data_IF_199326620946
#
_entry.id   IF_199326620946
#
_cell.length_a   1.000
_cell.length_b   1.000
_cell.length_c   1.000
_cell.angle_alpha   90.00
_cell.angle_beta   90.00
_cell.angle_gamma   90.00
#
_symmetry.space_group_name_H-M   'P 1'
#
loop_
_entity.id
_entity.type
_entity.pdbx_description
1 polymer ?
#
# COMPACT_ATOMS: atom_id res chain seq x y z
N UNK A 1 11.62 -39.15 -21.44
CA UNK A 1 12.52 -38.67 -20.62
C UNK A 1 12.88 -39.55 -19.82
N UNK A 2 14.30 -40.24 -19.11
CA UNK A 2 14.40 -40.05 -18.08
C UNK A 2 13.88 -39.39 -16.79
N UNK A 3 12.81 -39.36 -15.72
CA UNK A 3 12.67 -38.65 -14.46
C UNK A 3 13.85 -38.46 -13.83
N UNK A 4 14.02 -36.92 -12.96
CA UNK A 4 15.05 -36.56 -12.62
C UNK A 4 14.80 -37.27 -11.28
N UNK A 5 16.13 -37.56 -10.99
CA UNK A 5 15.99 -38.42 -9.26
C UNK A 5 14.83 -38.22 -8.00
N UNK A 6 14.42 -38.16 -7.77
CA UNK A 6 14.31 -37.34 -5.84
C UNK A 6 15.35 -37.42 -4.92
N UNK A 7 15.23 -36.40 -3.73
CA UNK A 7 15.62 -36.60 -3.04
C UNK A 7 16.16 -37.73 -2.16
N UNK A 8 14.78 -38.31 -1.62
CA UNK A 8 15.16 -39.67 -1.24
C UNK A 8 16.18 -41.23 -1.80
N UNK A 9 15.85 -40.79 -3.34
CA UNK A 9 17.15 -41.73 -4.25
C UNK A 9 18.08 -40.94 -4.15
N UNK A 10 18.30 -39.99 -3.75
CA UNK A 10 19.72 -39.35 -3.60
C UNK A 10 20.60 -39.75 -2.18
N UNK A 11 19.41 -39.36 -1.49
CA UNK A 11 19.73 -39.72 -0.23
C UNK A 11 19.97 -41.44 -0.25
N UNK A 12 18.96 -42.52 -0.36
CA UNK A 12 19.61 -43.63 -0.88
C UNK A 12 20.94 -43.90 -1.77
N UNK A 13 21.27 -43.29 -2.64
CA UNK A 13 22.22 -43.58 -3.51
C UNK A 13 23.91 -43.22 -2.83
N UNK A 14 23.72 -41.91 -1.80
CA UNK A 14 24.79 -41.88 -1.01
C UNK A 14 24.53 -42.65 0.44
N UNK A 15 24.08 -43.35 0.89
CA UNK A 15 23.77 -43.94 2.31
C UNK A 15 23.75 -42.79 3.28
N UNK A 16 22.91 -41.66 2.87
CA UNK A 16 22.75 -40.52 3.91
C UNK A 16 21.35 -40.57 3.82
N UNK A 17 20.84 -40.01 5.24
CA UNK A 17 19.56 -39.67 5.69
C UNK A 17 19.26 -38.65 4.92
N UNK A 18 17.93 -38.63 4.18
CA UNK A 18 16.75 -37.61 4.08
C UNK A 18 17.07 -36.04 3.86
N UNK A 19 17.41 -36.10 6.03
CA UNK A 19 17.03 -34.80 6.26
C UNK A 19 18.84 -34.10 6.16
N UNK A 20 20.18 -35.28 5.79
CA UNK A 20 21.50 -34.69 5.88
C UNK A 20 21.50 -34.52 4.48
N UNK A 21 20.93 -34.65 3.33
CA UNK A 21 21.11 -34.83 2.54
C UNK A 21 20.43 -33.42 1.72
N UNK A 22 18.99 -32.84 2.06
CA UNK A 22 18.19 -31.93 2.77
C UNK A 22 18.98 -30.85 3.18
N UNK A 23 19.85 -30.79 3.73
CA UNK A 23 20.25 -30.02 4.44
C UNK A 23 21.95 -29.68 4.04
N UNK A 24 22.18 -30.52 3.23
CA UNK A 24 24.02 -30.51 2.38
C UNK A 24 23.36 -29.46 1.39
N UNK A 25 22.36 -30.08 0.87
CA UNK A 25 22.27 -29.12 -0.27
C UNK A 25 21.35 -27.94 -0.37
N UNK A 26 21.16 -27.10 0.78
CA UNK A 26 20.94 -25.95 1.86
C UNK A 26 21.98 -24.91 2.21
N UNK A 27 23.41 -25.95 2.32
CA UNK A 27 24.83 -24.94 2.67
C UNK A 27 24.44 -24.83 4.22
N UNK A 28 23.59 -25.70 4.61
CA UNK A 28 24.04 -26.00 6.41
C UNK A 28 25.02 -25.84 7.17
N UNK A 29 25.22 -25.19 8.29
CA UNK A 29 26.80 -25.57 8.68
C UNK A 29 26.87 -26.58 9.54
N UNK A 30 25.43 -26.81 10.06
CA UNK A 30 25.93 -28.09 10.49
C UNK A 30 26.20 -29.54 10.03
N UNK A 31 26.11 -29.72 8.69
CA UNK A 31 26.95 -30.73 7.77
C UNK A 31 28.28 -30.15 7.50
N UNK A 32 29.04 -31.65 7.88
CA UNK A 32 30.27 -31.36 7.30
C UNK A 32 30.94 -30.76 6.05
N UNK A 33 31.51 -30.28 5.89
CA UNK A 33 32.30 -29.95 4.33
C UNK A 33 31.96 -30.64 3.24
N UNK A 34 33.17 -31.92 3.76
CA UNK A 34 33.41 -33.25 2.78
C UNK A 34 31.94 -33.61 2.69
N UNK A 35 31.07 -33.45 3.50
CA UNK A 35 29.37 -34.65 3.03
C UNK A 35 28.84 -33.38 2.07
N UNK A 36 28.99 -32.16 2.10
CA UNK A 36 28.41 -31.38 1.61
C UNK A 36 28.49 -30.62 0.10
N UNK A 37 30.07 -31.38 -0.18
CA UNK A 37 31.03 -30.98 -1.58
C UNK A 37 30.23 -32.86 -2.27
N UNK A 38 30.26 -34.22 -1.58
CA UNK A 38 29.70 -35.30 -1.94
C UNK A 38 28.64 -35.29 -2.69
N UNK A 39 27.16 -34.74 -1.36
CA UNK A 39 25.85 -34.42 -1.74
C UNK A 39 25.57 -33.60 -3.43
N UNK A 40 26.73 -32.33 -3.38
CA UNK A 40 26.44 -31.61 -4.33
C UNK A 40 27.12 -32.66 -5.86
N UNK A 41 28.04 -33.27 -6.08
CA UNK A 41 28.74 -33.61 -7.15
C UNK A 41 27.71 -35.00 -7.18
N UNK A 42 27.30 -35.28 -6.59
CA UNK A 42 26.33 -37.02 -6.91
C UNK A 42 24.90 -36.12 -7.24
N UNK A 43 24.33 -35.01 -6.92
CA UNK A 43 23.24 -34.17 -7.02
C UNK A 43 23.24 -34.11 -8.31
N UNK A 44 24.26 -32.92 -8.99
CA UNK A 44 24.69 -32.49 -10.19
C UNK A 44 24.63 -33.35 -11.29
N UNK A 45 25.84 -34.94 -11.10
CA UNK A 45 25.58 -35.99 -11.48
C UNK A 45 24.30 -36.76 -12.26
N UNK A 46 23.32 -36.70 -10.98
CA UNK A 46 22.36 -37.29 -11.31
C UNK A 46 21.06 -36.65 -12.04
N UNK A 47 21.82 -35.37 -12.58
CA UNK A 47 20.70 -34.34 -12.96
C UNK A 47 19.77 -33.99 -12.17
N UNK A 48 19.78 -34.36 -10.76
CA UNK A 48 19.12 -33.42 -9.45
C UNK A 48 18.62 -31.72 -9.98
N UNK A 49 17.46 -31.36 -10.01
CA UNK A 49 17.58 -29.84 -9.72
C UNK A 49 16.03 -30.12 -8.57
N UNK A 50 16.71 -29.00 -7.53
CA UNK A 50 15.37 -28.22 -6.71
C UNK A 50 14.47 -27.95 -7.15
N UNK A 51 13.28 -28.49 -7.22
CA UNK A 51 12.27 -28.25 -7.11
C UNK A 51 11.51 -27.60 -6.64
N UNK A 52 11.27 -25.84 -7.19
CA UNK A 52 10.89 -25.05 -5.70
C UNK A 52 9.66 -24.88 -5.52
N UNK A 53 8.65 -25.83 -6.66
CA UNK A 53 7.06 -25.90 -6.24
C UNK A 53 7.07 -27.55 -4.75
N UNK A 54 8.14 -27.79 -4.66
CA UNK A 54 8.01 -29.19 -3.71
C UNK A 54 8.55 -28.37 -2.33
N UNK A 55 9.12 -27.38 -2.29
CA UNK A 55 9.24 -26.13 -0.93
C UNK A 55 7.78 -25.55 -0.54
N UNK A 56 7.25 -25.33 -2.08
CA UNK A 56 6.14 -24.61 -1.54
C UNK A 56 4.49 -25.73 -1.26
N UNK A 57 4.82 -26.75 -1.64
CA UNK A 57 4.23 -27.53 -1.20
C UNK A 57 4.23 -28.34 -0.14
N UNK A 58 5.61 -28.33 0.41
CA UNK A 58 5.51 -28.58 1.83
C UNK A 58 5.48 -27.62 2.64
N UNK A 59 5.33 -25.92 2.46
CA UNK A 59 4.85 -25.21 3.10
C UNK A 59 3.45 -25.26 2.88
N UNK A 60 2.85 -26.15 2.02
CA UNK A 60 1.35 -26.06 2.11
C UNK A 60 0.95 -26.88 3.24
N UNK A 61 1.94 -28.30 2.75
CA UNK A 61 1.16 -29.41 4.21
C UNK A 61 1.53 -29.09 5.42
N UNK A 62 2.54 -28.14 5.41
CA UNK A 62 2.71 -27.62 7.25
C UNK A 62 1.99 -26.44 7.60
N UNK A 63 1.31 -25.85 6.23
CA UNK A 63 -0.02 -24.97 6.40
C UNK A 63 -1.33 -25.36 7.15
N UNK A 64 -1.69 -26.51 6.28
CA UNK A 64 -2.62 -27.49 6.75
C UNK A 64 -2.59 -28.13 8.16
N UNK A 65 -1.23 -28.01 8.44
CA UNK A 65 -1.24 -28.47 10.30
C UNK A 65 -1.09 -27.39 11.13
N UNK A 66 -2.29 -26.89 11.22
CA UNK A 66 -2.62 -25.49 12.29
C UNK A 66 -1.58 -25.47 13.33
N UNK A 67 -1.26 -24.12 13.44
CA UNK A 67 -1.34 -23.58 14.56
C UNK A 67 0.73 -22.93 15.29
N UNK A 68 1.46 -23.72 13.87
CA UNK A 68 2.44 -23.23 13.97
C UNK A 68 3.13 -21.50 13.58
N UNK A 69 3.63 -21.06 15.25
CA UNK A 69 4.18 -19.63 15.17
C UNK A 69 5.31 -19.95 14.33
N UNK A 70 5.54 -18.55 13.39
CA UNK A 70 6.29 -18.84 13.03
C UNK A 70 7.08 -17.34 12.53
N UNK A 71 7.19 -16.54 13.78
CA UNK A 71 7.85 -15.23 13.88
C UNK A 71 6.74 -14.01 14.27
N UNK A 72 7.79 -12.97 14.24
CA UNK A 72 6.84 -11.92 14.85
C UNK A 72 7.28 -10.93 13.50
N UNK A 73 6.29 -10.06 13.18
CA UNK A 73 6.52 -8.72 12.26
C UNK A 73 6.22 -8.05 13.13
N UNK A 74 7.51 -6.99 13.22
CA UNK A 74 7.42 -5.34 13.55
C UNK A 74 6.66 -4.53 12.61
N UNK A 75 5.08 -3.34 13.47
CA UNK A 75 4.61 -2.91 12.45
C UNK A 75 4.84 -1.23 13.12
N UNK A 76 5.57 -0.99 12.46
CA UNK A 76 6.35 1.07 12.71
C UNK A 76 5.50 1.36 12.80
N UNK A 77 4.65 2.04 13.90
CA UNK A 77 4.29 3.63 13.96
C UNK A 77 4.56 4.84 13.81
N UNK A 78 6.08 5.10 13.34
CA UNK A 78 6.83 5.88 14.20
C UNK A 78 6.03 7.63 14.61
N UNK A 79 5.20 7.95 14.07
CA UNK A 79 4.96 9.29 14.51
C UNK A 79 3.74 8.96 15.28
N UNK A 80 2.95 7.65 15.54
CA UNK A 80 2.57 7.62 16.31
C UNK A 80 0.91 7.86 16.31
N UNK A 81 0.76 8.18 15.17
CA UNK A 81 -0.62 8.27 14.39
C UNK A 81 -1.87 7.56 14.68
N UNK A 82 -1.22 6.41 14.74
CA UNK A 82 -2.42 5.02 15.37
C UNK A 82 -3.36 5.90 16.73
N UNK A 83 -2.48 6.31 17.81
CA UNK A 83 -3.36 6.93 18.53
C UNK A 83 -3.87 8.42 19.28
N UNK A 84 -3.77 9.01 17.88
CA UNK A 84 -4.33 9.99 17.84
C UNK A 84 -6.18 10.05 18.03
N UNK A 85 -6.61 11.02 17.79
CA UNK A 85 -7.89 11.06 17.57
C UNK A 85 -8.54 10.54 16.31
N UNK A 86 -9.87 9.82 16.48
CA UNK A 86 -10.09 8.57 15.46
C UNK A 86 -10.25 8.71 14.35
N UNK A 87 -10.57 10.43 14.06
CA UNK A 87 -10.90 10.77 12.34
C UNK A 87 -9.04 10.22 11.97
N UNK A 88 -8.20 11.46 12.49
CA UNK A 88 -6.86 11.43 11.92
C UNK A 88 -5.93 9.97 12.08
N UNK A 89 -6.73 9.26 13.11
CA UNK A 89 -5.61 7.97 13.09
C UNK A 89 -6.42 6.58 12.19
N UNK A 90 -7.59 6.28 11.81
CA UNK A 90 -8.33 5.72 11.38
C UNK A 90 -7.65 4.98 10.13
N UNK A 91 -7.18 5.79 9.20
CA UNK A 91 -6.44 5.14 8.16
C UNK A 91 -5.24 4.24 8.58
N UNK A 92 -4.05 4.98 9.55
CA UNK A 92 -3.19 4.15 10.16
C UNK A 92 -4.10 2.62 10.73
N UNK A 93 -4.99 2.77 11.89
CA UNK A 93 -5.49 1.65 12.50
C UNK A 93 -5.91 0.75 11.64
N UNK A 94 -6.82 1.05 10.26
CA UNK A 94 -7.16 0.44 9.70
C UNK A 94 -6.17 -0.53 8.39
N UNK A 95 -5.20 0.03 8.66
CA UNK A 95 -3.71 -0.66 7.73
C UNK A 95 -2.62 -1.63 8.67
N UNK A 96 -3.32 -1.22 9.88
CA UNK A 96 -2.64 -1.96 10.76
C UNK A 96 -3.20 -3.36 11.36
N UNK A 97 -4.47 -2.75 10.89
CA UNK A 97 -5.54 -4.39 11.01
C UNK A 97 -5.33 -4.82 10.23
N UNK A 98 -5.36 -4.79 9.37
CA UNK A 98 -5.54 -5.23 8.06
C UNK A 98 -4.16 -6.72 7.86
N UNK A 99 -2.93 -5.61 8.39
CA UNK A 99 -1.54 -5.99 8.44
C UNK A 99 -1.77 -7.25 9.55
N UNK A 100 -2.41 -6.83 10.83
CA UNK A 100 -2.47 -7.81 11.85
C UNK A 100 -3.31 -9.30 11.57
N UNK A 101 -4.30 -8.91 10.83
CA UNK A 101 -5.15 -9.95 10.29
C UNK A 101 -4.17 -10.95 9.62
N UNK A 102 -3.96 -10.23 8.27
CA UNK A 102 -3.01 -11.21 7.32
C UNK A 102 -1.62 -11.76 7.79
N UNK A 103 -1.21 -10.60 9.01
CA UNK A 103 -0.09 -11.81 9.73
C UNK A 103 -0.50 -13.57 10.52
N UNK A 104 -1.65 -12.89 11.14
CA UNK A 104 -2.18 -13.95 11.94
C UNK A 104 -2.47 -15.53 10.73
N UNK A 105 -3.25 -14.95 9.54
CA UNK A 105 -3.54 -16.06 8.80
C UNK A 105 -2.73 -16.86 8.34
N UNK A 106 -1.32 -16.20 8.24
CA UNK A 106 0.49 -16.24 7.71
C UNK A 106 0.88 -17.27 8.93
N UNK A 107 0.71 -17.50 9.91
CA UNK A 107 1.24 -18.25 11.14
C UNK A 107 2.33 -17.22 11.67
N UNK A 108 2.09 -15.68 11.81
CA UNK A 108 2.70 -15.01 12.29
C UNK A 108 2.03 -13.58 13.21
N UNK A 109 2.51 -13.44 14.15
CA UNK A 109 2.12 -12.33 15.00
C UNK A 109 2.69 -11.10 14.64
N UNK A 110 1.87 -10.08 14.68
CA UNK A 110 2.30 -8.94 14.39
C UNK A 110 2.50 -8.23 15.85
N UNK A 111 3.29 -7.49 16.17
CA UNK A 111 3.42 -6.43 16.97
C UNK A 111 3.74 -4.61 16.64
N UNK A 112 3.04 -4.24 17.39
CA UNK A 112 2.85 -2.86 17.05
C UNK A 112 3.78 -2.01 17.93
N UNK A 113 4.93 -1.06 17.27
CA UNK A 113 5.62 -0.02 17.92
C UNK A 113 5.50 1.08 17.72
N UNK A 114 4.86 1.63 18.41
CA UNK A 114 4.34 3.48 18.38
C UNK A 114 5.18 5.02 18.98
N UNK A 115 5.22 5.80 18.33
CA UNK A 115 5.99 6.53 18.81
C UNK A 115 7.50 6.71 18.21
N UNK A 116 8.23 5.77 17.77
CA UNK A 116 9.93 5.43 17.62
C UNK A 116 10.99 6.17 17.38
N UNK A 117 10.27 7.44 17.27
CA UNK A 117 10.94 9.03 16.81
C UNK A 117 11.53 9.18 18.08
N UNK A 118 11.01 9.15 19.48
CA UNK A 118 11.62 9.52 20.64
C UNK A 118 12.62 8.25 20.99
N UNK A 119 12.91 7.35 20.16
CA UNK A 119 13.41 6.15 20.94
C UNK A 119 14.41 6.35 20.10
N UNK A 120 15.94 6.52 20.63
CA UNK A 120 17.67 6.16 19.87
C UNK A 120 17.32 4.82 19.22
N UNK A 121 17.58 5.22 17.52
CA UNK A 121 17.79 4.28 16.98
C UNK A 121 18.49 2.66 17.36
N UNK A 122 19.57 2.71 18.19
CA UNK A 122 20.19 1.48 18.62
C UNK A 122 19.77 0.67 19.62
N UNK A 123 18.72 1.88 20.37
CA UNK A 123 17.53 1.40 21.35
C UNK A 123 16.33 0.21 20.20
N UNK A 124 15.73 0.96 19.40
CA UNK A 124 15.02 -0.04 18.90
C UNK A 124 15.42 -0.92 18.03
N UNK A 125 16.58 -0.73 17.36
CA UNK A 125 17.10 -2.55 16.97
C UNK A 125 17.37 -3.18 17.83
N UNK A 126 18.69 -2.60 18.92
CA UNK A 126 18.43 -3.89 20.18
C UNK A 126 17.26 -3.99 20.64
N UNK A 127 16.07 -3.56 20.58
CA UNK A 127 14.80 -4.56 20.66
C UNK A 127 14.29 -5.27 20.00
N UNK A 128 13.85 -4.77 18.52
CA UNK A 128 14.01 -6.11 17.42
C UNK A 128 14.97 -7.13 17.19
N UNK A 129 15.90 -6.72 17.42
CA UNK A 129 17.13 -8.01 17.54
C UNK A 129 16.77 -9.38 18.81
N UNK A 130 16.50 -8.79 20.03
CA UNK A 130 16.70 -9.63 20.98
C UNK A 130 15.35 -10.43 21.09
N UNK A 131 13.94 -9.55 20.18
CA UNK A 131 12.67 -10.81 20.09
C UNK A 131 12.74 -11.24 19.11
N UNK A 132 13.84 -11.62 18.52
CA UNK A 132 13.96 -12.14 17.15
C UNK A 132 13.48 -11.67 15.68
N UNK A 133 12.79 -10.75 16.25
CA UNK A 133 11.95 -10.05 15.02
C UNK A 133 12.84 -9.74 13.05
N UNK A 134 12.18 -10.10 12.29
CA UNK A 134 13.23 -10.34 10.88
C UNK A 134 12.31 -9.46 9.98
N UNK A 135 11.31 -9.23 9.95
CA UNK A 135 10.42 -8.49 8.95
C UNK A 135 9.49 -6.92 9.78
N UNK A 136 10.05 -6.01 8.99
CA UNK A 136 9.92 -4.71 9.03
C UNK A 136 8.05 -4.36 8.13
N UNK A 137 7.38 -3.92 8.98
CA UNK A 137 6.18 -3.27 8.00
C UNK A 137 6.27 -1.25 8.87
N UNK A 138 6.63 -1.06 8.03
CA UNK A 138 7.09 0.56 7.82
C UNK A 138 5.84 1.35 7.89
N UNK A 139 5.03 1.81 8.33
CA UNK A 139 3.47 3.24 8.20
C UNK A 139 3.70 4.36 7.31
N UNK A 140 3.09 4.85 7.15
CA UNK A 140 3.01 6.19 6.23
C UNK A 140 3.38 7.13 7.70
N UNK A 141 4.09 7.88 7.11
CA UNK A 141 4.99 8.85 7.77
C UNK A 141 4.68 10.61 7.62
N UNK A 142 4.41 11.65 8.66
CA UNK A 142 4.24 12.61 7.99
C UNK A 142 5.27 13.28 7.16
N UNK A 143 6.67 13.22 7.74
CA UNK A 143 7.59 13.72 7.17
C UNK A 143 8.81 12.66 6.86
N UNK A 144 10.11 12.83 5.69
CA UNK A 144 10.56 12.29 5.55
C UNK A 144 11.68 11.74 6.35
N UNK A 145 11.31 10.62 7.51
CA UNK A 145 12.40 9.98 8.31
C UNK A 145 13.84 9.15 7.76
N UNK A 146 14.67 9.22 8.67
CA UNK A 146 16.11 8.64 8.65
C UNK A 146 15.73 7.04 9.10
N UNK A 147 15.57 6.11 8.64
CA UNK A 147 15.78 4.89 9.27
C UNK A 147 16.74 4.04 9.05
N UNK A 148 17.79 4.69 7.96
CA UNK A 148 19.19 4.09 7.57
C UNK A 148 20.19 3.86 8.85
N UNK A 149 19.68 4.04 9.96
CA UNK A 149 20.21 3.60 11.24
C UNK A 149 19.92 2.42 11.88
N UNK A 150 19.23 1.81 11.53
CA UNK A 150 18.81 0.55 11.70
C UNK A 150 19.85 -0.50 11.11
N UNK A 151 20.03 -1.72 11.29
CA UNK A 151 21.11 -2.60 10.83
C UNK A 151 19.63 -3.24 10.30
N UNK A 152 19.85 -3.04 9.04
CA UNK A 152 18.72 -3.97 7.84
C UNK A 152 19.43 -5.24 7.35
N UNK A 153 20.93 -5.16 7.44
CA UNK A 153 21.29 -6.14 7.21
C UNK A 153 20.60 -7.78 8.13
N UNK A 154 19.77 -7.30 9.16
CA UNK A 154 18.99 -8.55 9.98
C UNK A 154 17.38 -8.28 9.11
N UNK A 155 16.97 -7.17 8.74
CA UNK A 155 15.65 -7.28 8.61
C UNK A 155 15.03 -7.65 7.23
N UNK A 156 13.90 -7.50 6.90
CA UNK A 156 13.16 -8.03 5.51
C UNK A 156 12.05 -6.43 5.91
N UNK A 157 12.45 -5.43 5.08
CA UNK A 157 11.53 -4.34 5.15
C UNK A 157 10.70 -3.43 4.27
N UNK A 158 9.37 -3.14 4.44
CA UNK A 158 8.48 -2.65 3.43
C UNK A 158 7.95 -1.64 4.01
N UNK A 159 7.74 -0.47 3.01
CA UNK A 159 7.01 1.01 3.26
C UNK A 159 5.81 0.89 2.98
N UNK A 160 4.97 0.93 3.23
CA UNK A 160 3.55 1.31 3.51
C UNK A 160 3.16 2.85 3.18
N UNK A 161 4.62 3.38 2.26
CA UNK A 161 4.50 4.76 1.49
C UNK A 161 5.07 5.30 -0.14
N UNK A 162 5.23 6.17 -0.46
CA UNK A 162 6.33 6.15 -1.67
C UNK A 162 7.30 6.73 -1.38
N UNK A 163 7.53 7.69 -0.28
CA UNK A 163 8.49 8.52 -0.10
C UNK A 163 9.89 8.44 0.92
N UNK A 164 10.26 7.07 1.54
CA UNK A 164 10.74 7.01 2.42
C UNK A 164 12.26 6.20 1.40
N UNK A 165 13.38 7.41 1.34
CA UNK A 165 14.66 6.83 0.29
C UNK A 165 15.88 6.81 1.60
N UNK A 166 15.64 7.27 2.85
CA UNK A 166 16.84 6.41 4.08
C UNK A 166 16.34 5.47 4.59
N UNK A 167 16.50 4.12 4.42
CA UNK A 167 17.07 4.21 3.45
C UNK A 167 15.85 3.17 1.80
N UNK A 168 16.76 3.24 1.02
CA UNK A 168 15.13 2.82 -0.16
C UNK A 168 15.14 1.22 -0.24
N UNK A 169 13.77 1.23 0.79
CA UNK A 169 13.29 -0.59 0.40
C UNK A 169 12.29 -0.64 -0.59
N UNK A 170 11.48 -1.31 -0.33
CA UNK A 170 10.65 -1.86 -1.31
C UNK A 170 9.16 -1.01 -0.40
N UNK A 171 8.20 -1.08 -1.09
CA UNK A 171 7.44 -0.10 -0.90
C UNK A 171 5.98 -0.69 -1.38
N UNK A 172 4.93 -0.25 -0.76
CA UNK A 172 3.12 -0.73 -1.06
C UNK A 172 2.31 0.70 -0.93
N UNK A 173 1.71 1.39 -1.87
CA UNK A 173 1.03 2.25 -1.71
C UNK A 173 -0.12 2.89 -2.74
N UNK A 174 -1.12 3.35 -2.49
CA UNK A 174 -2.61 3.97 -3.56
C UNK A 174 -1.41 4.05 -4.97
N UNK A 175 -2.69 3.23 -6.03
CA UNK A 175 -1.70 4.28 -7.37
C UNK A 175 -3.20 5.57 -6.98
N UNK A 176 -2.05 6.53 -6.41
CA UNK A 176 -3.07 7.92 -6.41
C UNK A 176 -2.82 8.73 -7.65
N UNK A 177 -2.47 8.40 -8.77
CA UNK A 177 -2.40 8.87 -10.39
C UNK A 177 -3.59 8.13 -10.96
N UNK A 178 -4.17 6.88 -11.03
CA UNK A 178 -4.92 5.86 -11.57
C UNK A 178 -5.97 6.33 -10.54
N UNK A 179 -5.80 6.63 -9.85
CA UNK A 179 -7.53 6.73 -8.46
C UNK A 179 -8.08 8.22 -8.73
N UNK A 180 -6.91 9.30 -9.55
CA UNK A 180 -7.57 10.22 -9.67
C UNK A 180 -8.04 10.40 -10.92
N UNK A 181 -7.40 9.60 -11.87
CA UNK A 181 -7.81 9.66 -13.55
C UNK A 181 -9.55 8.82 -13.59
N UNK A 182 -9.21 7.82 -12.33
CA UNK A 182 -10.58 6.86 -12.31
C UNK A 182 -11.82 7.63 -11.93
N UNK A 183 -11.49 8.55 -10.78
CA UNK A 183 -12.83 9.04 -10.07
C UNK A 183 -12.89 10.90 -11.26
N UNK A 184 -11.91 11.40 -11.93
CA UNK A 184 -12.56 12.25 -13.34
C UNK A 184 -13.09 11.65 -14.34
N UNK A 185 -12.79 10.48 -14.29
CA UNK A 185 -13.79 9.84 -15.34
C UNK A 185 -15.21 9.41 -15.02
N UNK A 186 -15.11 9.22 -13.34
CA UNK A 186 -16.52 8.91 -12.83
C UNK A 186 -17.02 10.20 -13.11
N UNK A 187 -16.62 11.16 -12.60
CA UNK A 187 -17.27 12.88 -12.79
C UNK A 187 -17.82 13.25 -13.76
N UNK A 188 -16.73 13.25 -14.67
CA UNK A 188 -17.41 13.44 -16.84
C UNK A 188 -18.31 12.57 -16.95
N UNK A 189 -18.86 11.36 -16.49
CA UNK A 189 -19.71 10.82 -16.95
C UNK A 189 -21.11 11.09 -16.45
N UNK A 190 -20.79 11.80 -14.82
CA UNK A 190 -22.01 12.39 -14.44
C UNK A 190 -22.36 13.53 -14.16
N UNK A 191 -21.76 14.18 -15.57
CA UNK A 191 -21.74 15.45 -16.25
C UNK A 191 -21.35 16.39 -15.79
N UNK A 192 -20.44 16.50 -14.81
CA UNK A 192 -19.61 17.61 -14.93
C UNK A 192 -18.52 17.93 -15.34
N UNK A 193 -17.92 18.89 -16.22
CA UNK A 193 -16.88 19.86 -16.80
C UNK A 193 -16.39 20.96 -16.47
N UNK A 194 -16.62 21.35 -14.99
CA UNK A 194 -15.50 22.60 -14.34
C UNK A 194 -14.36 21.24 -13.16
N UNK A 195 -14.29 20.74 -13.35
CA UNK A 195 -13.34 19.79 -12.25
C UNK A 195 -12.39 20.59 -11.33
N UNK A 196 -12.31 21.19 -10.01
CA UNK A 196 -11.40 22.02 -9.04
C UNK A 196 -10.69 20.96 -8.41
N UNK A 197 -9.71 21.13 -8.56
CA UNK A 197 -8.63 20.40 -7.33
C UNK A 197 -8.05 20.97 -6.29
N UNK A 198 -8.16 20.83 -5.10
CA UNK A 198 -7.82 21.04 -3.67
C UNK A 198 -6.68 20.65 -3.02
N UNK A 199 -6.02 21.02 -3.01
CA UNK A 199 -4.46 19.99 -2.39
C UNK A 199 -4.00 20.67 -1.33
N UNK A 200 -3.58 19.83 -0.29
CA UNK A 200 -2.37 20.56 0.79
C UNK A 200 -0.90 20.37 0.01
N UNK A 201 0.09 21.45 -0.49
CA UNK A 201 1.06 20.67 -0.73
C UNK A 201 2.01 20.04 -0.25
N UNK A 202 2.29 19.71 0.77
CA UNK A 202 3.39 18.48 1.74
C UNK A 202 2.28 17.35 1.35
N UNK A 203 1.32 17.22 1.50
CA UNK A 203 0.41 15.95 1.29
C UNK A 203 0.71 15.40 0.06
N UNK A 204 0.73 16.20 -1.01
CA UNK A 204 1.17 15.98 -2.86
C UNK A 204 2.56 15.56 -3.05
N UNK A 205 3.61 17.08 -2.37
CA UNK A 205 4.53 16.35 -2.33
C UNK A 205 5.26 15.30 -2.06
N UNK A 206 4.80 14.39 -1.00
CA UNK A 206 5.22 13.57 -0.71
C UNK A 206 4.47 12.44 -0.94
N UNK A 207 4.01 12.60 -2.28
CA UNK A 207 3.49 11.69 -3.23
C UNK A 207 4.21 12.07 -4.75
N UNK A 208 4.96 12.70 -4.35
CA UNK A 208 5.93 13.21 -5.67
C UNK A 208 4.89 13.71 -6.76
N UNK A 209 4.40 14.48 -6.34
CA UNK A 209 2.95 15.31 -7.31
C UNK A 209 1.92 14.54 -7.63
N UNK A 210 1.87 13.47 -7.43
CA UNK A 210 0.91 12.69 -8.19
C UNK A 210 -0.58 12.93 -8.29
N UNK A 211 -1.02 13.54 -7.44
CA UNK A 211 -2.41 14.08 -7.52
C UNK A 211 -2.92 15.41 -8.69
N UNK A 212 -1.52 16.49 -8.47
CA UNK A 212 -1.62 17.69 -9.42
C UNK A 212 -0.90 16.94 -11.03
N UNK A 213 -0.04 16.39 -10.93
CA UNK A 213 0.39 15.71 -12.70
C UNK A 213 -0.83 14.85 -12.84
N UNK A 214 -2.02 14.20 -12.39
CA UNK A 214 -2.64 13.24 -13.26
C UNK A 214 -4.17 14.22 -13.16
N UNK A 215 -4.13 15.48 -12.30
CA UNK A 215 -5.29 16.57 -12.73
C UNK A 215 -4.91 16.95 -13.76
N UNK A 216 -3.76 17.49 -14.13
CA UNK A 216 -2.84 18.27 -15.12
C UNK A 216 -3.17 17.52 -16.43
N UNK A 217 -2.44 16.13 -16.59
CA UNK A 217 -2.84 15.48 -17.47
C UNK A 217 -3.86 15.42 -18.11
N UNK A 218 -4.95 14.77 -17.10
CA UNK A 218 -6.44 14.37 -17.56
C UNK A 218 -6.68 15.44 -18.30
N UNK A 219 -6.83 16.66 -17.86
CA UNK A 219 -7.75 17.75 -18.81
C UNK A 219 -6.73 18.31 -20.08
N UNK A 220 -5.45 18.13 -19.86
CA UNK A 220 -5.05 18.54 -21.15
C UNK A 220 -5.03 17.05 -22.65
N UNK A 221 -5.87 16.23 -22.34
CA UNK A 221 -6.46 15.36 -22.87
C UNK A 221 -7.99 15.18 -23.23
N UNK A 222 -8.73 16.23 -22.39
CA UNK A 222 -9.86 16.24 -22.59
C UNK A 222 -10.69 17.52 -22.96
N UNK A 223 -10.36 18.05 -24.47
CA UNK A 223 -10.92 19.20 -24.49
C UNK A 223 -12.29 19.58 -24.14
N UNK A 224 -13.54 18.62 -23.89
CA UNK A 224 -14.90 19.09 -23.39
C UNK A 224 -14.65 19.42 -21.48
N UNK A 225 -13.43 19.68 -20.96
CA UNK A 225 -13.62 20.08 -19.64
C UNK A 225 -12.87 20.99 -19.66
N UNK A 226 -13.38 22.18 -18.89
CA UNK A 226 -12.46 23.61 -18.29
C UNK A 226 -11.64 23.29 -17.77
N UNK A 227 -10.40 23.44 -18.52
CA UNK A 227 -9.23 23.63 -17.33
C UNK A 227 -9.06 25.22 -16.12
N UNK A 228 -9.54 24.89 -15.11
CA UNK A 228 -9.45 25.32 -13.98
C UNK A 228 -7.53 24.88 -13.27
N UNK A 229 -7.44 26.10 -12.77
CA UNK A 229 -5.89 26.01 -12.25
C UNK A 229 -6.27 25.98 -10.72
N UNK A 230 -5.48 24.31 -10.19
CA UNK A 230 -5.54 23.85 -8.89
C UNK A 230 -5.32 25.15 -7.42
N UNK A 231 -6.19 24.58 -6.50
CA UNK A 231 -5.63 25.29 -5.76
C UNK A 231 -4.65 24.69 -4.53
N UNK A 232 -3.51 24.93 -4.60
CA UNK A 232 -2.41 23.80 -3.47
C UNK A 232 -2.04 25.15 -3.16
N UNK A 233 -2.11 24.55 -1.79
CA UNK A 233 -1.60 25.35 -0.44
C UNK A 233 -0.75 24.63 0.84
N UNK A 234 0.03 25.56 1.77
CA UNK A 234 0.92 24.95 2.94
C UNK A 234 -0.28 24.23 3.68
N UNK A 235 -1.56 25.35 3.80
CA UNK A 235 -2.35 24.74 4.94
C UNK A 235 -3.78 25.18 4.10
N UNK A 236 -4.72 24.24 3.89
CA UNK A 236 -6.14 24.44 3.23
C UNK A 236 -7.01 25.28 4.34
N UNK A 237 -7.38 26.52 3.90
CA UNK A 237 -8.30 27.07 5.07
C UNK A 237 -9.39 27.77 4.34
N UNK A 238 -10.31 28.34 4.95
CA UNK A 238 -10.85 28.57 4.45
C UNK A 238 -11.25 30.26 3.54
N UNK A 239 -10.64 31.02 4.08
CA UNK A 239 -10.56 32.41 3.39
C UNK A 239 -9.96 31.91 1.66
N UNK A 240 -8.80 31.26 1.50
CA UNK A 240 -8.52 31.09 0.08
C UNK A 240 -8.85 30.04 -0.52
N UNK A 241 -9.90 28.88 0.40
CA UNK A 241 -10.50 28.01 -0.08
C UNK A 241 -11.98 28.69 -1.84
N UNK A 242 -12.18 29.78 -0.36
CA UNK A 242 -13.90 30.37 -0.93
C UNK A 242 -13.67 31.87 -1.99
N UNK A 243 -12.18 32.34 -1.84
CA UNK A 243 -11.81 33.05 -3.28
C UNK A 243 -11.45 32.35 -4.11
N UNK A 244 -11.07 31.33 -3.92
CA UNK A 244 -10.73 30.61 -5.08
C UNK A 244 -11.82 29.57 -6.02
N UNK A 245 -12.46 29.09 -4.75
CA UNK A 245 -13.92 28.60 -5.24
C UNK A 245 -15.01 30.20 -6.16
N UNK A 246 -15.20 30.87 -5.83
CA UNK A 246 -15.93 32.48 -6.05
C UNK A 246 -15.29 32.47 -7.73
N UNK A 247 -13.96 32.91 -7.56
CA UNK A 247 -13.00 33.18 -8.79
C UNK A 247 -13.31 32.07 -9.92
N UNK A 248 -13.42 30.60 -9.97
CA UNK A 248 -12.84 29.60 -10.58
C UNK A 248 -14.26 29.33 -10.63
N UNK A 249 -15.06 28.85 -10.21
CA UNK A 249 -16.41 28.60 -10.16
C UNK A 249 -16.35 27.51 -10.71
N UNK A 250 -15.74 26.30 -9.87
CA UNK A 250 -15.78 24.89 -10.06
C UNK A 250 -17.48 24.22 -10.04
N UNK A 251 -17.74 23.30 -11.02
CA UNK A 251 -19.10 22.52 -10.72
C UNK A 251 -18.76 21.41 -10.19
N UNK A 252 -17.81 20.97 -9.92
CA UNK A 252 -17.36 19.93 -9.12
C UNK A 252 -15.73 20.28 -7.97
N UNK A 253 -15.88 19.66 -7.21
CA UNK A 253 -14.57 20.34 -6.08
C UNK A 253 -13.63 18.69 -5.65
N UNK A 254 -12.65 18.33 -5.84
CA UNK A 254 -11.95 17.32 -5.49
C UNK A 254 -11.11 17.77 -4.46
N UNK A 255 -11.19 17.24 -2.99
CA UNK A 255 -10.43 17.78 -1.86
C UNK A 255 -10.40 16.47 -0.91
N UNK A 256 -9.38 16.06 -0.28
CA UNK A 256 -9.06 15.39 0.67
C UNK A 256 -10.03 16.19 2.36
N UNK A 257 -10.28 17.18 2.13
CA UNK A 257 -10.79 17.84 3.61
C UNK A 257 -12.37 17.90 3.03
N UNK A 258 -13.22 17.30 3.73
CA UNK A 258 -14.61 17.61 3.45
C UNK A 258 -15.75 18.49 3.98
N UNK A 259 -14.60 19.48 4.96
CA UNK A 259 -15.21 20.42 5.99
C UNK A 259 -15.30 21.31 4.02
N UNK A 260 -14.53 21.16 2.86
CA UNK A 260 -14.69 21.99 2.01
C UNK A 260 -16.54 22.06 1.39
N UNK A 261 -17.09 20.94 2.07
CA UNK A 261 -18.73 21.25 1.46
C UNK A 261 -19.20 22.42 2.10
N UNK A 262 -19.25 22.51 3.54
CA UNK A 262 -19.52 23.51 4.30
C UNK A 262 -19.16 24.93 3.63
N UNK A 263 -18.12 24.92 3.50
CA UNK A 263 -17.45 26.22 2.65
C UNK A 263 -17.91 26.55 1.14
N UNK A 264 -18.09 25.13 0.22
CA UNK A 264 -18.98 25.50 -1.02
C UNK A 264 -20.57 26.04 -0.80
N UNK A 265 -21.08 25.31 0.27
CA UNK A 265 -22.35 25.57 0.70
C UNK A 265 -22.74 27.57 1.06
N UNK A 266 -21.69 27.87 1.74
CA UNK A 266 -21.60 29.09 1.84
C UNK A 266 -21.17 30.29 0.81
N UNK A 267 -20.79 29.69 -0.19
CA UNK A 267 -20.92 30.56 -1.52
C UNK A 267 -21.98 29.99 -2.08
N UNK A 268 -23.54 29.41 -1.58
CA UNK A 268 -24.40 29.22 -2.20
C UNK A 268 -24.42 28.29 -3.38
N UNK A 269 -23.37 27.04 -3.33
CA UNK A 269 -23.47 25.90 -4.00
C UNK A 269 -24.73 24.86 -3.20
N UNK A 270 -25.56 24.20 -3.84
CA UNK A 270 -26.11 23.38 -3.34
C UNK A 270 -25.92 21.68 -3.67
N UNK A 271 -25.29 21.24 -2.36
CA UNK A 271 -24.64 19.79 -3.07
C UNK A 271 -25.73 18.67 -2.38
N UNK A 272 -25.59 17.88 -3.48
CA UNK A 272 -24.94 17.51 -4.71
C UNK A 272 -25.90 18.12 -6.00
N UNK A 273 -26.97 18.90 -5.50
CA UNK A 273 -28.42 19.43 -6.63
C UNK A 273 -27.38 20.74 -7.51
N UNK A 274 -26.58 21.17 -7.34
CA UNK A 274 -25.61 22.18 -8.23
C UNK A 274 -24.64 22.21 -8.54
N UNK A 275 -23.70 21.34 -7.21
CA UNK A 275 -22.52 21.13 -7.43
C UNK A 275 -21.78 20.05 -6.60
N UNK A 276 -21.09 19.29 -7.05
CA UNK A 276 -20.43 18.17 -6.73
C UNK A 276 -19.05 18.00 -5.74
N UNK A 277 -19.26 17.49 -4.75
CA UNK A 277 -17.99 17.49 -3.86
C UNK A 277 -17.51 15.96 -3.97
N UNK A 278 -16.11 15.47 -4.48
CA UNK A 278 -15.49 13.88 -4.46
C UNK A 278 -14.29 14.47 -3.71
N UNK A 279 -14.37 13.27 -2.43
CA UNK A 279 -13.49 13.35 -1.50
C UNK A 279 -11.94 12.05 -1.95
N UNK A 280 -11.08 12.88 -1.46
CA UNK A 280 -9.84 11.87 -2.20
C UNK A 280 -9.11 11.02 -1.55
N UNK A 281 -9.52 11.55 -0.14
CA UNK A 281 -9.98 9.70 0.75
C UNK A 281 -11.10 10.10 2.00
N UNK A 282 -11.81 8.90 1.62
CA UNK A 282 -12.87 9.19 2.36
C UNK A 282 -12.73 8.74 3.85
N UNK A 283 -11.61 7.67 3.36
CA UNK A 283 -11.45 7.69 5.52
C UNK A 283 -10.45 8.19 6.91
N UNK A 284 -10.55 9.60 5.93
CA UNK A 284 -10.01 10.49 7.15
C UNK A 284 -10.79 11.21 6.98
N UNK A 285 -12.20 10.95 7.01
CA UNK A 285 -13.29 12.35 7.21
C UNK A 285 -14.10 11.51 8.31
N UNK A 286 -15.07 12.71 8.81
CA UNK A 286 -16.16 12.05 9.51
C UNK A 286 -17.53 12.42 8.92
N UNK A 287 -17.60 13.28 7.59
CA UNK A 287 -18.10 13.81 7.14
C UNK A 287 -18.59 12.63 6.25
N UNK A 288 -20.01 12.43 5.97
CA UNK A 288 -20.40 11.42 4.96
C UNK A 288 -19.82 12.00 3.19
N UNK A 289 -19.32 11.27 2.61
CA UNK A 289 -18.64 11.91 1.28
C UNK A 289 -18.61 10.73 0.54
N UNK A 290 -19.10 11.13 -0.78
CA UNK A 290 -18.69 10.20 -2.28
C UNK A 290 -17.04 10.93 -2.49
N UNK A 291 -16.45 9.70 -2.79
CA UNK A 291 -14.84 9.97 -3.45
C UNK A 291 -14.18 7.98 -3.28
N UNK A 292 -12.97 8.40 -2.67
CA UNK A 292 -11.96 7.45 -2.87
C UNK A 292 -12.21 6.50 -1.68
N UNK A 293 -12.19 5.46 -1.99
CA UNK A 293 -11.15 4.80 -0.30
C UNK A 293 -10.05 4.17 -0.78
N UNK A 294 -8.88 4.62 -0.20
CA UNK A 294 -7.69 4.26 -0.59
C UNK A 294 -7.03 2.74 -0.17
N UNK A 295 -8.05 2.13 0.61
CA UNK A 295 -7.93 1.28 1.01
C UNK A 295 -6.49 0.55 1.81
N UNK A 296 -6.56 1.28 2.77
CA UNK A 296 -5.75 1.19 3.60
C UNK A 296 -5.95 -0.44 4.49
N UNK A 297 -6.79 -1.04 4.70
CA UNK A 297 -6.95 -2.93 5.23
C UNK A 297 -6.00 -3.23 4.27
N UNK A 298 -6.36 -3.20 2.79
CA UNK A 298 -5.46 -3.92 2.06
C UNK A 298 -3.59 -3.72 1.49
N UNK A 299 -4.24 -2.73 1.84
CA UNK A 299 -2.37 -2.02 1.97
C UNK A 299 -1.54 -2.84 3.14
N UNK A 300 -2.30 -2.77 4.30
CA UNK A 300 -1.78 -3.24 5.56
C UNK A 300 -1.55 -4.82 5.56
N UNK A 301 -2.56 -5.70 4.75
CA UNK A 301 -2.72 -6.68 4.50
C UNK A 301 -1.68 -7.01 3.58
N UNK A 302 -1.24 -6.41 2.20
CA UNK A 302 -0.29 -6.85 1.19
C UNK A 302 1.12 -6.40 1.96
N UNK A 303 0.94 -5.07 2.68
CA UNK A 303 2.58 -4.98 2.83
C UNK A 303 3.29 -6.33 4.41
N UNK A 304 2.33 -6.67 4.75
CA UNK A 304 3.02 -8.06 5.10
C UNK A 304 3.19 -9.27 4.38
N UNK A 305 2.09 -8.94 3.69
CA UNK A 305 2.32 -10.33 2.40
C UNK A 305 4.14 -9.94 1.79
N UNK A 306 4.16 -9.12 1.44
CA UNK A 306 5.75 -8.55 0.56
C UNK A 306 6.68 -8.93 1.64
N UNK A 307 6.32 -8.43 2.87
CA UNK A 307 7.95 -8.61 4.54
C UNK A 307 7.97 -10.23 4.46
N UNK A 308 7.10 -11.18 4.42
CA UNK A 308 7.11 -12.51 5.02
C UNK A 308 7.35 -13.38 3.71
N UNK A 309 6.75 -12.72 2.79
CA UNK A 309 7.49 -13.08 1.10
C UNK A 309 9.43 -12.66 1.38
N UNK A 310 9.96 -11.53 1.23
CA UNK A 310 11.13 -11.52 1.63
C UNK A 310 11.51 -12.27 2.73
N UNK A 311 11.09 -12.88 3.94
CA UNK A 311 11.35 -13.28 4.69
C UNK A 311 11.70 -15.27 4.42
N UNK A 312 10.93 -15.62 3.54
CA UNK A 312 11.10 -16.84 2.94
C UNK A 312 11.86 -16.97 2.00
N UNK A 313 12.18 -15.91 1.53
CA UNK A 313 13.24 -16.27 0.14
C UNK A 313 14.99 -15.79 0.82
N UNK A 314 14.90 -15.48 2.34
CA UNK A 314 15.85 -15.09 2.91
C UNK A 314 16.59 -13.35 2.19
N UNK A 315 15.27 -12.50 2.05
CA UNK A 315 16.42 -11.57 1.30
C UNK A 315 16.05 -10.41 2.03
N UNK A 316 16.96 -10.29 3.00
CA UNK A 316 17.63 -9.09 4.37
C UNK A 316 18.46 -8.29 3.72
N UNK A 317 18.27 -6.95 4.04
CA UNK A 317 18.80 -5.99 3.87
C UNK A 317 18.26 -4.79 3.29
N UNK A 318 18.99 -3.93 2.74
CA UNK A 318 18.48 -3.06 1.38
C UNK A 318 18.73 -3.24 0.13
N UNK A 319 17.64 -3.80 -0.12
CA UNK A 319 17.45 -4.21 -1.53
C UNK A 319 18.52 -3.44 -2.59
N UNK A 320 18.99 -3.97 -4.04
CA UNK A 320 20.27 -3.06 -4.74
C UNK A 320 18.87 -2.66 -5.48
N UNK A 321 17.59 -2.97 -5.95
CA UNK A 321 16.68 -2.07 -6.38
C UNK A 321 15.53 -2.45 -5.85
N UNK A 322 14.67 -1.34 -5.10
CA UNK A 322 13.33 -1.48 -4.49
C UNK A 322 12.52 -1.62 -5.78
N UNK A 323 11.36 -1.87 -5.67
CA UNK A 323 10.34 -1.68 -6.18
C UNK A 323 9.15 -1.74 -5.29
N UNK A 324 8.17 -1.01 -6.41
CA UNK A 324 6.94 -0.21 -5.31
C UNK A 324 5.48 -1.15 -6.18
N UNK A 325 4.97 -1.40 -4.99
CA UNK A 325 3.54 -1.99 -5.64
C UNK A 325 2.42 -1.34 -5.13
N UNK A 326 1.73 -1.15 -6.06
CA UNK A 326 0.71 -0.29 -6.07
C UNK A 326 -0.72 -0.89 -6.33
N UNK A 327 -1.70 -0.47 -5.33
CA UNK A 327 -2.98 -1.26 -4.95
C UNK A 327 -3.99 0.10 -5.56
N UNK A 328 -5.10 -0.06 -5.95
CA UNK A 328 -5.85 0.76 -7.12
C UNK A 328 -7.26 1.59 -5.95
N UNK A 329 -7.24 2.60 -5.93
CA UNK A 329 -8.39 3.10 -4.63
C UNK A 329 -9.57 2.12 -5.66
N UNK A 330 -10.82 2.34 -4.52
CA UNK A 330 -12.15 2.44 -4.53
C UNK A 330 -13.19 3.16 -4.85
N UNK A 331 -13.74 3.37 -5.71
CA UNK A 331 -15.62 4.41 -5.29
C UNK A 331 -16.03 4.43 -4.40
N UNK A 332 -16.40 4.86 -3.88
CA UNK A 332 -17.47 5.31 -2.47
C UNK A 332 -18.39 6.00 -3.09
N UNK A 333 -19.45 5.61 -3.06
CA UNK A 333 -20.98 6.58 -3.47
C UNK A 333 -21.21 7.14 -1.88
N UNK A 334 -21.55 8.45 -1.95
CA UNK A 334 -22.34 9.13 -0.85
C UNK A 334 -22.98 10.40 -1.30
N UNK A 335 -23.70 11.39 -0.12
CA UNK A 335 -24.24 12.30 -0.60
C UNK A 335 -23.99 13.54 -0.95
N UNK A 336 -22.62 13.36 -1.57
CA UNK A 336 -22.19 14.48 -1.80
C UNK A 336 -21.99 15.16 -3.63
N UNK A 337 -22.16 13.46 -4.06
CA UNK A 337 -22.87 13.40 -5.90
C UNK A 337 -24.09 12.79 -5.43
N UNK A 338 -24.67 13.25 -6.78
CA UNK A 338 -25.68 12.72 -7.05
C UNK A 338 -25.51 10.82 -8.00
N UNK A 339 -26.24 9.81 -7.96
CA UNK A 339 -26.62 8.81 -7.89
C UNK A 339 -26.73 8.65 -9.26
N UNK A 340 -26.22 7.59 -10.06
CA UNK A 340 -26.30 7.49 -11.44
C UNK A 340 -27.69 7.41 -11.75
N UNK A 341 -27.99 6.25 -11.09
CA UNK A 341 -29.25 6.32 -11.75
C UNK A 341 -30.43 6.99 -11.77
N UNK A 342 -30.10 8.11 -10.91
CA UNK A 342 -30.82 9.60 -10.37
C UNK A 342 -30.65 10.42 -11.30
N UNK A 343 -29.23 10.22 -12.10
CA UNK A 343 -28.46 10.85 -12.90
C UNK A 343 -29.26 11.11 -14.14
N UNK A 344 -29.28 9.93 -14.52
CA UNK A 344 -29.75 9.23 -15.71
C UNK A 344 -31.74 9.50 -16.02
N UNK A 345 -32.87 9.26 -14.60
CA UNK A 345 -33.38 10.00 -15.34
C UNK A 345 -33.40 11.33 -15.47
N UNK A 346 -32.56 12.14 -15.37
CA UNK A 346 -33.06 13.48 -15.23
C UNK A 346 -32.32 14.25 -17.00
N UNK A 347 -31.78 13.22 -17.46
CA UNK A 347 -31.32 13.55 -18.70
C UNK A 347 -32.92 13.79 -19.77
N UNK A 348 -32.62 15.47 -20.55
CA UNK A 348 -34.07 15.20 -20.91
C UNK A 348 -33.78 13.73 -22.17
N UNK A 349 -35.01 13.89 -22.48
CA UNK A 349 -35.43 12.82 -23.88
C UNK A 349 -34.93 13.31 -24.69
N UNK A 350 -33.77 13.09 -25.54
CA UNK A 350 -33.39 13.07 -26.61
C UNK A 350 -35.18 13.32 -27.97
N UNK A 351 -35.24 14.33 -28.04
CA UNK A 351 -36.47 14.58 -28.85
C UNK A 351 -35.88 13.72 -30.76
N UNK A 352 -36.61 12.53 -30.94
CA UNK A 352 -36.39 12.27 -32.07
C UNK A 352 -36.45 13.16 -33.20
N UNK A 353 -35.11 13.18 -33.74
CA UNK A 353 -34.93 13.88 -35.31
C UNK A 353 -35.57 13.52 -36.26
N UNK A 354 -36.74 14.14 -36.37
CA UNK A 354 -37.92 13.62 -37.25
C UNK A 354 -36.71 13.80 -38.84
N UNK A 355 -37.60 12.92 -39.76
CA UNK A 355 -36.90 12.86 -40.97
C UNK A 355 -37.15 13.79 -41.97
#
# INVERSE_FOLDING_TARGET
>A
MPSSPSLRELARTLGLSHTTVSEALRDNPRVREETKVKVLKAAEAAGYRRNPLAGALMSEIRRSRSGTFRGVIAILDSDGISKQAPNTSRYHREMIQGATERAKELGFMAEIFVGQRSISASRLDSILQSRGIRGVLLLPVSDDPDFSHLDWSHYAGVYADYIIERPRLHAICTDHYRALISALNHLRTLGYRRPGLVLQQHNDERLLNRWEAAFQAYLDHHTDLNHLPPLILPEINREKFVSWFKKQQPDVVLCHRAEAVGWMQECGAEIPRTHGFCCLNVMTNSIPCSGLDLQPKLLGARGVELVIAQIFRNEYGIPEIPSTTTIPARWIDGPTLPDIASAAAKAPALLPLHA
#
